data_IF_256041154357
#
_entry.id   IF_256041154357
#
_cell.length_a   1.000
_cell.length_b   1.000
_cell.length_c   1.000
_cell.angle_alpha   90.00
_cell.angle_beta   90.00
_cell.angle_gamma   90.00
#
_symmetry.space_group_name_H-M   'P 1'
#
loop_
_entity.id
_entity.type
_entity.pdbx_description
1 polymer ?
#
# COMPACT_ATOMS: atom_id res chain seq x y z
N UNK A 1 -0.43 -33.48 -0.35
CA UNK A 1 -0.48 -32.62 1.34
C UNK A 1 -0.13 -31.67 1.24
N UNK A 2 1.03 -30.85 0.49
CA UNK A 2 0.89 -29.23 0.49
C UNK A 2 -0.59 -28.54 0.31
N UNK A 3 -0.62 -29.14 -1.00
CA UNK A 3 -2.75 -28.38 -1.51
C UNK A 3 -3.87 -28.74 -0.67
N UNK A 4 -3.73 -29.82 0.15
CA UNK A 4 -4.91 -29.94 1.17
C UNK A 4 -4.71 -28.77 1.91
N UNK A 5 -3.25 -29.15 2.91
CA UNK A 5 -2.99 -27.68 3.80
C UNK A 5 -3.31 -26.13 3.58
N UNK A 6 -3.24 -26.18 2.17
CA UNK A 6 -2.95 -25.14 1.33
C UNK A 6 -4.54 -24.52 1.49
N UNK A 7 -5.52 -25.25 0.99
CA UNK A 7 -7.45 -25.34 1.25
C UNK A 7 -7.37 -25.18 3.00
N UNK A 8 -7.44 -26.03 2.85
CA UNK A 8 -7.85 -26.12 5.02
C UNK A 8 -7.30 -24.48 5.75
N UNK A 9 -6.35 -24.20 5.49
CA UNK A 9 -5.45 -22.73 6.12
C UNK A 9 -6.53 -21.72 5.67
N UNK A 10 -6.66 -21.87 4.21
CA UNK A 10 -7.34 -20.54 3.32
C UNK A 10 -8.72 -20.49 3.55
N UNK A 11 -9.58 -21.62 4.07
CA UNK A 11 -10.72 -21.53 4.27
C UNK A 11 -10.56 -20.98 5.54
N UNK A 12 -9.85 -21.27 6.99
CA UNK A 12 -9.79 -20.56 8.32
C UNK A 12 -9.83 -19.08 8.45
N UNK A 13 -8.13 -18.69 7.53
CA UNK A 13 -7.77 -17.55 6.98
C UNK A 13 -8.75 -16.57 6.20
N UNK A 14 -9.85 -17.11 5.31
CA UNK A 14 -10.78 -16.29 4.47
C UNK A 14 -12.15 -15.72 5.62
N UNK A 15 -12.62 -17.00 6.18
CA UNK A 15 -13.30 -16.44 7.36
C UNK A 15 -12.85 -15.55 8.33
N UNK A 16 -11.77 -16.11 8.66
CA UNK A 16 -10.92 -14.66 9.72
C UNK A 16 -10.88 -13.87 9.41
N UNK A 17 -10.61 -13.35 7.82
CA UNK A 17 -10.07 -12.46 7.01
C UNK A 17 -11.58 -11.37 7.10
N UNK A 18 -12.93 -12.00 6.49
CA UNK A 18 -13.91 -11.72 6.01
C UNK A 18 -14.73 -11.03 7.87
N UNK A 19 -14.50 -11.53 8.81
CA UNK A 19 -14.95 -11.35 9.96
C UNK A 19 -14.63 -10.13 10.65
N UNK A 20 -12.84 -9.61 10.35
CA UNK A 20 -12.36 -9.06 10.48
C UNK A 20 -12.56 -7.72 9.59
N UNK A 21 -13.14 -7.81 8.54
CA UNK A 21 -13.50 -6.52 7.76
C UNK A 21 -14.73 -6.21 8.26
N UNK A 22 -15.91 -7.17 8.25
CA UNK A 22 -17.25 -6.72 8.78
C UNK A 22 -16.49 -6.02 10.48
N UNK A 23 -16.26 -6.47 11.08
CA UNK A 23 -16.06 -6.21 13.01
C UNK A 23 -15.62 -4.43 12.42
N UNK A 24 -14.30 -4.55 11.86
CA UNK A 24 -13.77 -3.11 11.94
C UNK A 24 -14.46 -2.08 11.33
N UNK A 25 -15.40 -2.61 10.12
CA UNK A 25 -16.10 -1.64 9.82
C UNK A 25 -17.22 -0.76 10.79
N UNK A 26 -17.92 -1.13 11.37
CA UNK A 26 -18.56 -1.02 12.43
C UNK A 26 -17.33 -0.07 13.24
N UNK A 27 -16.57 -0.60 14.07
CA UNK A 27 -15.49 -0.23 14.87
C UNK A 27 -14.75 1.58 14.23
N UNK A 28 -14.44 1.32 12.56
CA UNK A 28 -14.31 2.38 11.82
C UNK A 28 -15.33 3.72 11.64
N UNK A 29 -16.58 3.17 11.49
CA UNK A 29 -17.69 4.21 11.55
C UNK A 29 -17.80 4.88 12.67
N UNK A 30 -17.70 4.17 14.04
CA UNK A 30 -18.02 5.28 15.36
C UNK A 30 -16.63 5.58 15.61
N UNK A 31 -15.55 5.26 15.25
CA UNK A 31 -14.18 6.07 15.73
C UNK A 31 -14.41 7.42 14.89
N UNK A 32 -15.21 7.58 13.49
CA UNK A 32 -15.20 8.11 12.45
C UNK A 32 -15.84 9.30 13.28
N UNK A 33 -17.06 9.29 13.46
CA UNK A 33 -18.41 9.32 13.92
C UNK A 33 -18.51 10.00 15.21
N UNK A 34 -17.76 9.59 16.46
CA UNK A 34 -17.74 9.92 17.54
C UNK A 34 -16.45 10.59 17.94
N UNK A 35 -15.26 10.22 17.09
CA UNK A 35 -14.10 10.66 17.59
C UNK A 35 -12.78 10.99 16.24
N UNK A 36 -13.93 11.23 15.11
CA UNK A 36 -13.06 12.32 14.55
C UNK A 36 -12.22 11.50 13.56
N UNK A 37 -11.44 12.09 12.47
CA UNK A 37 -10.52 11.54 11.37
C UNK A 37 -9.01 10.64 11.92
N UNK A 38 -8.49 11.54 13.11
CA UNK A 38 -7.35 10.94 13.37
C UNK A 38 -7.43 9.48 14.23
N UNK A 39 -9.31 9.16 14.92
CA UNK A 39 -9.21 8.11 15.69
C UNK A 39 -9.79 7.12 14.51
N UNK A 40 -10.10 7.08 13.47
CA UNK A 40 -10.45 6.26 12.52
C UNK A 40 -9.46 6.07 11.89
N UNK A 41 -8.19 6.90 11.55
CA UNK A 41 -7.00 6.13 11.20
C UNK A 41 -6.24 5.39 11.90
N UNK A 42 -6.22 5.86 13.33
CA UNK A 42 -5.72 4.80 14.06
C UNK A 42 -6.54 3.12 14.22
N UNK A 43 -7.50 3.21 14.02
CA UNK A 43 -8.92 2.09 13.83
C UNK A 43 -8.01 1.38 12.53
N UNK A 44 -8.11 2.26 11.02
CA UNK A 44 -7.81 1.46 9.68
C UNK A 44 -6.34 0.92 9.89
N UNK A 45 -5.01 1.50 10.86
CA UNK A 45 -4.31 0.72 11.42
C UNK A 45 -3.94 -0.11 11.80
N UNK A 46 -5.17 -0.51 12.99
CA UNK A 46 -5.08 -1.89 13.71
C UNK A 46 -5.82 -2.95 12.60
N UNK A 47 -7.07 -2.19 12.07
CA UNK A 47 -7.49 -3.04 11.07
C UNK A 47 -6.07 -4.23 9.90
N UNK A 48 -5.37 -3.12 9.30
CA UNK A 48 -4.08 -3.70 8.84
C UNK A 48 -3.35 -4.58 9.26
N UNK A 49 -3.14 -4.52 11.06
CA UNK A 49 -2.38 -5.01 11.17
C UNK A 49 -2.83 -6.06 12.08
N UNK A 50 -4.42 -6.82 12.32
CA UNK A 50 -4.97 -8.05 12.22
C UNK A 50 -5.21 -8.99 10.80
N UNK A 51 -5.52 -7.75 9.75
CA UNK A 51 -5.28 -8.50 8.57
C UNK A 51 -4.21 -9.28 8.28
N UNK A 52 -2.72 -8.29 8.60
CA UNK A 52 -1.61 -8.78 8.51
C UNK A 52 -0.65 -9.93 9.07
N UNK A 53 -1.05 -10.04 10.17
CA UNK A 53 -0.57 -11.14 11.02
C UNK A 53 -1.62 -12.10 11.09
N UNK A 54 -3.32 -12.08 10.59
CA UNK A 54 -4.12 -13.04 10.56
C UNK A 54 -2.78 -14.11 9.09
N UNK A 55 -2.09 -13.90 8.85
CA UNK A 55 -1.17 -14.51 7.60
C UNK A 55 -0.48 -15.63 8.45
N UNK A 56 -0.35 -15.28 9.73
CA UNK A 56 0.42 -16.57 10.79
C UNK A 56 -0.59 -17.29 10.82
N UNK A 57 -2.38 -17.55 10.19
CA UNK A 57 -2.74 -18.87 10.30
C UNK A 57 -2.66 -19.64 9.10
N UNK A 58 -2.21 -18.88 7.93
CA UNK A 58 -1.39 -19.96 7.02
C UNK A 58 -0.18 -20.50 7.47
N UNK A 59 0.86 -20.18 8.29
CA UNK A 59 2.41 -20.41 8.91
C UNK A 59 3.05 -19.49 7.59
N UNK A 60 2.65 -18.15 7.31
CA UNK A 60 3.51 -17.04 6.61
C UNK A 60 4.38 -16.37 7.70
N UNK A 61 5.48 -15.97 7.35
CA UNK A 61 6.44 -15.35 7.49
C UNK A 61 6.41 -13.94 6.53
N UNK A 62 6.32 -12.86 8.06
CA UNK A 62 6.31 -11.37 7.54
C UNK A 62 7.65 -11.00 8.26
N UNK A 63 8.04 -10.22 7.04
CA UNK A 63 9.21 -9.23 7.29
C UNK A 63 9.33 -8.12 7.19
N UNK A 64 9.94 -7.04 7.49
CA UNK A 64 9.57 -5.37 7.53
C UNK A 64 11.13 -5.53 7.92
N UNK A 65 11.85 -4.41 7.02
CA UNK A 65 13.08 -3.72 7.13
C UNK A 65 12.76 -2.31 6.91
N UNK A 66 13.51 -1.33 7.58
CA UNK A 66 13.66 0.14 7.40
C UNK A 66 14.90 0.58 6.91
N UNK A 67 15.57 0.55 6.14
CA UNK A 67 17.02 1.00 6.02
C UNK A 67 17.75 2.19 6.94
N UNK A 68 17.02 3.24 7.02
CA UNK A 68 16.74 4.41 7.44
C UNK A 68 15.19 4.65 8.44
N UNK A 69 15.56 5.19 9.77
CA UNK A 69 14.30 5.78 9.88
C UNK A 69 13.93 6.94 9.21
N UNK A 70 12.20 6.71 8.94
CA UNK A 70 12.18 7.87 7.82
C UNK A 70 11.30 9.07 8.77
N UNK A 71 11.61 10.55 8.59
CA UNK A 71 11.14 11.49 9.41
C UNK A 71 9.34 11.65 8.87
N UNK A 72 9.23 11.92 10.29
CA UNK A 72 7.55 12.38 10.51
C UNK A 72 7.32 14.06 10.85
N UNK A 73 8.18 14.86 10.44
CA UNK A 73 7.60 16.42 10.04
C UNK A 73 7.89 16.96 8.54
N UNK A 74 7.63 15.93 7.40
CA UNK A 74 7.96 15.87 6.39
C UNK A 74 6.89 15.11 5.56
N UNK A 75 5.79 15.77 4.34
CA UNK A 75 5.35 14.68 3.56
C UNK A 75 6.23 13.45 3.05
N UNK A 76 6.11 12.63 3.04
CA UNK A 76 6.92 11.44 2.10
C UNK A 76 5.84 10.81 1.18
N UNK A 77 6.52 10.42 -0.37
CA UNK A 77 6.02 9.60 -1.41
C UNK A 77 6.52 8.64 -1.03
N UNK A 78 5.96 7.29 -0.84
CA UNK A 78 6.08 6.18 -1.08
C UNK A 78 6.13 5.42 -2.46
N UNK A 79 7.16 4.73 -3.18
CA UNK A 79 6.87 4.39 -4.44
C UNK A 79 7.68 3.40 -4.07
N UNK A 80 6.53 1.81 -4.33
CA UNK A 80 6.65 0.33 -4.30
C UNK A 80 6.25 -0.30 -5.89
N UNK A 81 6.49 -0.98 -5.96
CA UNK A 81 6.32 -2.50 -6.80
C UNK A 81 4.99 -3.08 -6.24
N UNK A 82 4.46 -3.56 -7.40
CA UNK A 82 3.05 -4.10 -6.72
C UNK A 82 2.96 -5.33 -7.39
N UNK A 83 2.76 -6.70 -5.91
CA UNK A 83 2.67 -7.81 -6.50
C UNK A 83 1.05 -8.78 -6.33
N UNK A 84 0.64 -8.50 -5.04
CA UNK A 84 -0.69 -8.43 -4.14
C UNK A 84 -1.35 -7.23 -3.41
N UNK A 85 -2.84 -7.74 -3.33
CA UNK A 85 -3.76 -7.07 -2.31
C UNK A 85 -2.64 -6.80 -0.80
N UNK A 86 -2.03 -7.43 -0.48
CA UNK A 86 -0.84 -7.64 1.00
C UNK A 86 -0.36 -7.00 0.90
N UNK A 87 0.53 -5.95 -0.43
CA UNK A 87 1.38 -5.13 -0.51
C UNK A 87 1.09 -3.96 0.68
N UNK A 88 -0.46 -3.19 0.28
CA UNK A 88 -1.18 -2.55 0.99
C UNK A 88 -1.08 -2.49 2.31
N UNK A 89 -1.47 -3.80 2.79
CA UNK A 89 -2.03 -4.12 3.93
C UNK A 89 -0.52 -3.80 4.80
N UNK A 90 0.20 -4.10 4.33
CA UNK A 90 1.99 -4.42 4.71
C UNK A 90 2.43 -2.91 4.66
N UNK A 91 2.33 -2.23 3.99
CA UNK A 91 2.62 -0.87 4.30
C UNK A 91 1.49 -0.04 4.92
N UNK A 92 0.34 -0.13 4.92
CA UNK A 92 -0.13 0.78 5.70
C UNK A 92 0.23 -0.09 7.21
N UNK A 93 0.26 -0.82 7.59
CA UNK A 93 1.02 -1.39 9.35
C UNK A 93 1.97 -1.43 9.17
N UNK A 94 2.98 -1.13 8.33
CA UNK A 94 4.91 -1.08 8.82
C UNK A 94 4.89 0.54 8.90
N UNK A 95 4.46 0.96 7.78
CA UNK A 95 4.76 2.73 7.72
C UNK A 95 3.29 3.55 8.23
N UNK A 96 2.94 2.77 9.21
CA UNK A 96 1.24 3.63 9.86
C UNK A 96 1.69 4.78 11.14
N UNK A 97 3.40 5.03 11.13
CA UNK A 97 3.96 6.64 11.71
C UNK A 97 3.56 7.02 10.34
N UNK A 98 3.40 7.34 9.23
CA UNK A 98 3.73 8.36 8.39
C UNK A 98 2.33 8.31 7.84
N UNK A 99 1.19 7.72 8.15
CA UNK A 99 0.15 7.59 7.49
C UNK A 99 0.32 7.56 6.24
N UNK A 100 0.08 6.22 5.46
CA UNK A 100 0.27 6.22 3.60
C UNK A 100 -1.19 6.21 3.29
N UNK A 101 -1.32 7.32 2.53
CA UNK A 101 -2.60 7.12 1.71
C UNK A 101 -2.36 7.36 0.27
N UNK A 102 -3.18 6.15 -0.34
CA UNK A 102 -3.13 5.38 -1.66
C UNK A 102 -3.94 5.96 -3.04
N UNK A 103 -3.17 6.29 -3.92
CA UNK A 103 -3.78 6.10 -5.34
C UNK A 103 -4.76 4.80 -5.79
N UNK A 104 -5.85 4.93 -6.03
CA UNK A 104 -6.21 4.20 -5.29
C UNK A 104 -7.54 3.96 -6.57
N UNK A 105 -7.79 2.60 -7.45
CA UNK A 105 -9.28 2.63 -8.04
C UNK A 105 -10.45 2.88 -7.99
N UNK A 106 -10.93 3.76 -8.30
CA UNK A 106 -12.17 4.38 -7.83
C UNK A 106 -13.35 3.35 -7.18
N UNK A 107 -13.83 2.00 -8.56
CA UNK A 107 -14.13 1.41 -7.83
C UNK A 107 -14.04 0.46 -6.54
N UNK A 108 -12.98 0.36 -6.12
CA UNK A 108 -12.82 -0.11 -4.85
C UNK A 108 -13.46 0.88 -3.39
N UNK A 109 -14.03 1.98 -3.78
CA UNK A 109 -14.61 2.47 -2.96
C UNK A 109 -16.11 2.63 -2.50
N UNK A 110 -16.42 1.21 -3.21
CA UNK A 110 -17.89 0.35 -3.16
C UNK A 110 -18.04 -1.04 -2.77
N UNK A 111 -18.58 -1.35 -1.98
CA UNK A 111 -18.90 -2.86 -2.02
C UNK A 111 -17.84 -3.52 -0.94
N UNK A 112 -16.87 -3.09 -0.19
CA UNK A 112 -16.04 -4.14 0.53
C UNK A 112 -16.03 -3.18 1.35
N UNK A 113 -16.96 -3.75 3.01
CA UNK A 113 -17.00 -3.66 4.04
C UNK A 113 -15.33 -3.08 4.78
N UNK A 114 -15.08 -2.27 5.70
CA UNK A 114 -14.03 -1.55 6.05
C UNK A 114 -13.16 -0.70 4.87
N UNK A 115 -12.43 -1.55 3.92
CA UNK A 115 -12.05 -1.04 2.68
C UNK A 115 -12.49 0.05 2.36
N UNK A 116 -13.84 -0.19 1.38
CA UNK A 116 -14.67 0.76 0.97
C UNK A 116 -14.44 2.41 1.61
N UNK A 117 -15.14 1.96 3.11
CA UNK A 117 -15.43 2.58 3.80
C UNK A 117 -14.05 3.81 4.03
N UNK A 118 -12.79 3.11 4.29
CA UNK A 118 -11.73 3.46 4.74
C UNK A 118 -11.42 4.51 3.54
N UNK A 119 -11.55 4.16 2.27
CA UNK A 119 -11.00 4.77 0.99
C UNK A 119 -11.42 5.83 0.89
N UNK A 120 -12.90 6.13 1.00
CA UNK A 120 -13.86 7.33 0.95
C UNK A 120 -13.59 8.33 2.49
N UNK A 121 -13.04 7.90 3.45
CA UNK A 121 -12.44 8.93 4.54
C UNK A 121 -11.32 9.30 4.99
N UNK A 122 -10.12 8.38 4.15
CA UNK A 122 -8.65 8.87 4.33
C UNK A 122 -8.52 9.62 3.49
N UNK A 123 -9.41 9.71 2.35
CA UNK A 123 -8.56 11.24 1.29
C UNK A 123 -7.61 10.86 0.43
N UNK A 124 -8.21 9.20 0.23
CA UNK A 124 -7.36 8.78 -1.02
C UNK A 124 -7.77 9.02 -2.26
N UNK A 125 -6.45 9.24 -3.43
CA UNK A 125 -6.89 9.80 -4.63
C UNK A 125 -7.52 8.76 -5.75
N UNK A 126 -8.89 8.80 -5.55
CA UNK A 126 -9.64 7.16 -5.97
C UNK A 126 -9.89 7.94 -7.63
N UNK A 127 -8.76 7.34 -8.51
CA UNK A 127 -8.52 7.39 -9.67
C UNK A 127 -9.80 6.43 -10.64
N UNK A 128 -10.60 6.81 -11.76
CA UNK A 128 -10.71 6.56 -12.82
C UNK A 128 -10.04 6.18 -13.92
N UNK A 129 -9.04 4.55 -13.92
CA UNK A 129 -7.88 5.03 -15.14
C UNK A 129 -8.25 4.86 -16.57
N UNK A 130 -9.84 5.04 -16.70
CA UNK A 130 -9.79 5.97 -18.58
C UNK A 130 -9.98 7.12 -18.36
N UNK A 131 -10.22 7.82 -17.14
CA UNK A 131 -10.08 9.42 -17.25
C UNK A 131 -9.07 9.92 -16.80
N UNK A 132 -8.04 9.99 -17.71
CA UNK A 132 -6.80 10.18 -17.39
C UNK A 132 -6.65 11.75 -16.57
N UNK A 133 -7.82 12.47 -17.04
CA UNK A 133 -7.93 14.42 -16.43
C UNK A 133 -8.44 13.79 -14.84
N UNK A 134 -9.27 13.12 -14.82
CA UNK A 134 -10.13 12.83 -13.41
C UNK A 134 -9.18 12.50 -12.46
N UNK A 135 -8.28 11.47 -13.19
CA UNK A 135 -6.78 10.73 -12.67
C UNK A 135 -6.32 11.66 -11.85
N UNK A 136 -5.34 12.75 -13.13
CA UNK A 136 -4.46 13.84 -12.92
C UNK A 136 -4.84 14.96 -11.60
N UNK A 137 -6.23 15.28 -11.50
CA UNK A 137 -6.94 16.02 -10.38
C UNK A 137 -7.05 15.57 -9.18
N UNK A 138 -7.19 13.90 -8.77
CA UNK A 138 -7.27 13.44 -7.41
C UNK A 138 -5.47 13.13 -7.06
N UNK A 139 -4.78 13.13 -7.77
CA UNK A 139 -3.16 12.89 -7.42
C UNK A 139 -2.53 14.15 -6.90
N UNK A 140 -3.25 15.12 -7.54
CA UNK A 140 -2.96 16.25 -7.56
C UNK A 140 -3.22 16.99 -5.84
N UNK A 141 -4.82 16.77 -5.95
CA UNK A 141 -5.50 16.65 -4.81
C UNK A 141 -5.03 16.16 -3.14
N UNK A 142 -4.26 14.70 -3.60
CA UNK A 142 -3.71 13.69 -2.64
C UNK A 142 -2.57 14.66 -2.05
N UNK A 143 -1.16 15.50 -3.21
CA UNK A 143 -0.15 15.82 -3.26
C UNK A 143 -0.48 17.17 -2.01
N UNK A 144 -1.19 18.06 -2.56
CA UNK A 144 -1.70 19.18 -1.67
C UNK A 144 -2.26 18.74 -0.07
N UNK A 145 -2.93 17.38 0.00
CA UNK A 145 -3.13 16.67 1.19
C UNK A 145 -1.87 16.63 2.15
N UNK A 146 -1.13 15.89 1.35
CA UNK A 146 0.40 15.40 2.01
C UNK A 146 0.98 16.10 2.25
N UNK A 147 1.15 17.91 2.11
CA UNK A 147 2.06 18.78 1.79
C UNK A 147 1.56 19.37 3.26
N UNK A 148 -0.07 19.67 3.28
CA UNK A 148 -0.82 20.26 4.16
C UNK A 148 -0.42 19.34 5.87
N UNK A 149 -0.41 18.31 5.51
CA UNK A 149 -0.99 17.18 7.00
C UNK A 149 0.46 16.12 7.32
N UNK A 150 2.00 16.70 6.23
CA UNK A 150 2.62 15.93 6.59
C UNK A 150 2.62 14.42 7.11
N UNK A 151 1.77 14.14 6.31
CA UNK A 151 1.07 12.22 6.06
C UNK A 151 2.02 12.10 4.64
N UNK A 152 1.64 11.26 4.06
CA UNK A 152 2.37 10.46 3.40
C UNK A 152 1.38 9.66 1.71
N UNK A 153 1.96 10.16 0.58
CA UNK A 153 1.18 9.17 -0.92
C UNK A 153 2.15 7.96 -0.64
N UNK A 154 0.84 7.10 -0.94
CA UNK A 154 1.77 5.62 -1.77
C UNK A 154 0.91 4.95 -2.97
N UNK A 155 2.14 4.94 -4.06
CA UNK A 155 1.83 4.89 -5.53
C UNK A 155 2.47 3.79 -5.92
N UNK A 156 1.39 3.01 -6.77
CA UNK A 156 2.16 1.59 -7.93
C UNK A 156 2.50 2.12 -9.23
N UNK A 157 3.42 2.81 -9.41
CA UNK A 157 4.01 3.56 -10.79
C UNK A 157 3.44 1.99 -11.97
N UNK A 158 3.51 1.14 -11.53
CA UNK A 158 3.48 -0.10 -12.87
C UNK A 158 1.89 -0.17 -12.74
N UNK A 159 0.94 0.35 -12.16
CA UNK A 159 -0.51 0.76 -12.34
C UNK A 159 -1.69 -0.37 -12.00
N UNK A 160 -0.66 -2.21 -12.71
CA UNK A 160 -1.04 -3.17 -12.19
C UNK A 160 -0.31 -4.11 -11.62
N UNK A 161 -0.68 -5.11 -10.85
CA UNK A 161 -0.25 -6.20 -10.40
C UNK A 161 0.80 -6.66 -11.11
N UNK A 162 2.45 -7.18 -11.02
CA UNK A 162 2.49 -8.16 -11.57
C UNK A 162 2.48 -9.30 -11.43
N UNK A 163 1.72 -10.55 -12.49
CA UNK A 163 1.63 -11.99 -11.94
C UNK A 163 2.86 -12.50 -12.30
N UNK A 164 3.83 -11.87 -12.59
CA UNK A 164 5.36 -13.13 -12.53
C UNK A 164 6.37 -12.91 -11.71
N UNK A 165 6.11 -11.83 -10.90
CA UNK A 165 6.62 -11.48 -10.09
C UNK A 165 7.60 -10.33 -10.54
N UNK A 166 8.28 -10.00 -11.57
CA UNK A 166 9.03 -8.85 -12.34
C UNK A 166 8.39 -7.98 -12.11
N UNK A 167 9.22 -7.10 -12.27
CA UNK A 167 9.01 -5.24 -12.09
C UNK A 167 8.96 -5.01 -13.44
N UNK A 168 7.25 -4.51 -13.23
CA UNK A 168 7.42 -3.71 -14.61
C UNK A 168 8.02 -2.04 -14.83
N UNK A 169 7.39 -1.86 -16.26
CA UNK A 169 7.82 -0.18 -16.58
C UNK A 169 7.00 0.79 -15.11
N UNK A 170 7.99 1.83 -14.91
CA UNK A 170 6.83 2.73 -14.10
C UNK A 170 6.32 3.88 -15.00
N UNK A 171 5.08 3.99 -14.82
CA UNK A 171 5.11 5.44 -15.34
C UNK A 171 5.48 6.56 -14.27
N UNK A 172 5.46 7.50 -15.24
CA UNK A 172 5.90 9.02 -14.51
C UNK A 172 4.85 9.61 -13.61
N UNK A 173 3.71 10.37 -14.69
CA UNK A 173 3.39 10.88 -14.50
C UNK A 173 2.54 11.13 -12.51
N UNK A 174 2.09 10.41 -12.37
CA UNK A 174 1.33 9.75 -11.13
C UNK A 174 2.49 10.57 -10.15
N UNK A 175 3.58 10.27 -9.95
CA UNK A 175 4.95 10.59 -9.54
C UNK A 175 5.43 12.16 -9.46
N UNK A 176 5.27 12.37 -10.70
CA UNK A 176 5.48 13.87 -11.15
C UNK A 176 4.19 14.70 -10.75
N UNK A 177 3.36 14.73 -10.48
CA UNK A 177 2.45 15.03 -10.25
C UNK A 177 2.54 15.39 -8.14
N UNK A 178 2.38 14.27 -7.93
CA UNK A 178 2.69 14.21 -6.29
C UNK A 178 3.57 14.86 -5.95
N UNK A 179 4.68 14.62 -6.15
CA UNK A 179 6.03 15.66 -6.43
C UNK A 179 5.64 16.97 -6.49
N UNK A 180 5.39 17.50 -7.58
CA UNK A 180 5.26 19.22 -7.78
C UNK A 180 3.88 19.56 -6.84
N UNK A 181 2.86 18.90 -6.60
CA UNK A 181 2.18 19.24 -5.30
C UNK A 181 2.81 19.28 -3.92
N UNK A 182 3.71 18.10 -3.46
CA UNK A 182 4.38 17.96 -2.24
C UNK A 182 5.59 18.15 -2.19
N UNK A 183 5.92 19.88 -2.54
CA UNK A 183 7.53 20.33 -3.20
C UNK A 183 8.50 19.55 -1.88
N UNK A 184 7.79 19.62 -0.64
CA UNK A 184 8.75 18.93 0.90
C UNK A 184 8.61 17.61 0.71
N UNK A 185 8.37 16.65 -0.39
CA UNK A 185 7.89 15.37 -0.05
C UNK A 185 9.27 15.08 0.01
N UNK A 186 9.36 13.60 0.58
CA UNK A 186 10.64 12.63 0.84
C UNK A 186 10.53 11.23 0.01
N UNK A 187 10.72 11.30 -1.13
CA UNK A 187 10.49 9.96 -2.08
C UNK A 187 11.16 8.69 -1.77
N UNK A 188 10.41 7.80 -1.22
CA UNK A 188 10.77 6.82 -0.24
C UNK A 188 10.66 5.49 -1.24
N UNK A 189 11.74 4.63 -2.10
CA UNK A 189 11.04 3.60 -2.95
C UNK A 189 11.19 2.23 -1.44
N UNK A 190 9.96 1.42 -2.09
CA UNK A 190 9.99 0.51 -1.14
C UNK A 190 9.27 -0.67 -2.09
N UNK A 191 10.57 -1.48 -1.52
CA UNK A 191 10.34 -3.33 -2.28
C UNK A 191 9.83 -4.73 -1.33
N UNK A 192 8.56 -4.85 -2.43
CA UNK A 192 7.81 -5.69 -1.90
C UNK A 192 8.09 -7.19 -2.69
N UNK A 193 8.16 -8.20 -1.74
CA UNK A 193 8.71 -9.54 -2.18
C UNK A 193 7.93 -10.50 -1.81
N UNK A 194 7.66 -11.26 -2.82
CA UNK A 194 6.61 -12.54 -2.77
C UNK A 194 5.50 -12.46 -2.13
N UNK A 195 4.61 -10.97 -2.46
CA UNK A 195 3.55 -11.01 -1.76
C UNK A 195 2.56 -11.59 -2.76
N UNK A 196 2.69 -11.54 -4.39
CA UNK A 196 1.91 -12.00 -5.03
C UNK A 196 2.10 -14.08 -5.34
N UNK A 197 3.06 -14.50 -4.28
CA UNK A 197 3.06 -16.22 -4.47
C UNK A 197 2.07 -16.31 -3.43
N UNK A 198 1.55 -15.59 -2.56
CA UNK A 198 0.09 -16.00 -1.45
C UNK A 198 -0.70 -16.54 -2.94
N UNK A 199 -1.10 -15.12 -3.33
CA UNK A 199 -2.11 -15.72 -4.41
C UNK A 199 -2.12 -15.61 -5.91
N UNK A 200 -1.37 -16.28 -6.29
CA UNK A 200 -1.05 -16.66 -7.67
C UNK A 200 -2.13 -16.70 -8.96
N UNK A 201 -3.38 -17.65 -8.00
CA UNK A 201 -4.18 -17.86 -9.01
C UNK A 201 -5.67 -17.28 -8.81
N UNK A 202 -5.66 -16.37 -7.94
CA UNK A 202 -6.34 -15.57 -7.58
C UNK A 202 -6.87 -15.46 -5.76
N UNK A 203 -7.73 -15.34 -5.18
CA UNK A 203 -8.04 -15.14 -3.80
C UNK A 203 -7.96 -16.33 -3.12
N UNK A 204 -8.36 -17.56 -3.61
CA UNK A 204 -8.74 -18.80 -3.10
C UNK A 204 -7.71 -20.09 -3.89
N UNK A 205 -7.53 -21.27 -3.33
CA UNK A 205 -6.69 -21.18 -2.03
C UNK A 205 -5.75 -19.97 -2.18
N UNK A 206 -5.29 -19.66 -0.79
CA UNK A 206 -3.71 -18.90 -0.66
C UNK A 206 -2.39 -20.05 -0.41
N UNK A 207 -1.50 -19.79 -0.68
CA UNK A 207 0.01 -20.85 -0.64
C UNK A 207 0.45 -20.21 0.93
N UNK A 208 0.10 -21.80 1.54
CA UNK A 208 0.77 -21.21 2.81
C UNK A 208 2.03 -21.54 2.69
N UNK A 209 3.31 -21.25 4.19
CA UNK A 209 4.22 -21.16 4.48
C UNK A 209 5.40 -20.38 3.22
N UNK A 210 4.54 -19.33 3.04
CA UNK A 210 5.25 -18.03 2.79
C UNK A 210 5.96 -17.17 3.28
N UNK A 211 7.20 -16.66 2.49
CA UNK A 211 8.14 -15.22 3.10
C UNK A 211 7.61 -14.30 2.32
N UNK A 212 6.64 -13.08 3.39
CA UNK A 212 6.73 -12.04 2.73
C UNK A 212 7.47 -10.94 3.29
N UNK A 213 7.99 -9.60 2.54
CA UNK A 213 9.10 -8.77 2.69
C UNK A 213 8.44 -7.35 2.16
N UNK A 214 8.56 -6.62 3.20
CA UNK A 214 8.42 -5.19 2.83
C UNK A 214 9.17 -4.20 3.21
N UNK A 215 10.45 -3.60 2.60
CA UNK A 215 12.02 -2.88 2.82
C UNK A 215 11.75 -1.59 2.37
N UNK A 216 11.58 -0.42 3.22
CA UNK A 216 12.15 0.39 3.11
C UNK A 216 13.48 0.89 2.63
N UNK A 217 13.79 1.64 1.66
CA UNK A 217 14.70 2.07 1.13
C UNK A 217 15.39 3.47 1.31
N UNK A 218 16.73 3.40 0.56
CA UNK A 218 16.97 5.09 0.79
C UNK A 218 16.61 5.57 0.28
N UNK A 219 15.93 7.35 1.42
CA UNK A 219 15.37 7.81 0.65
C UNK A 219 16.20 8.66 -0.79
N UNK A 220 15.07 9.86 -1.21
CA UNK A 220 15.47 9.82 -2.17
C UNK A 220 15.01 11.45 -2.50
N UNK A 221 15.82 12.67 -2.27
CA UNK A 221 15.41 14.03 -2.37
C UNK A 221 14.76 14.53 -3.71
N UNK A 222 13.86 14.91 -4.45
CA UNK A 222 13.16 15.21 -5.57
C UNK A 222 14.22 15.96 -5.71
N UNK A 223 14.35 17.43 -5.03
CA UNK A 223 15.12 18.58 -4.89
C UNK A 223 15.90 19.09 -6.22
N UNK A 224 16.22 19.15 -7.30
CA UNK A 224 17.18 19.25 -8.75
C UNK A 224 16.82 17.92 -9.55
N UNK A 225 15.92 17.27 -9.50
CA UNK A 225 16.08 16.23 -10.47
C UNK A 225 14.31 16.25 -11.02
N UNK A 226 14.58 15.68 -12.74
CA UNK A 226 13.56 15.58 -13.15
C UNK A 226 12.51 14.12 -12.69
N UNK A 227 11.01 14.36 -13.07
CA UNK A 227 10.63 13.51 -12.82
C UNK A 227 10.58 12.01 -13.67
N UNK A 228 11.29 11.81 -14.27
CA UNK A 228 11.95 10.61 -15.05
C UNK A 228 13.26 10.76 -14.48
N UNK A 229 14.29 10.93 -14.37
CA UNK A 229 15.38 10.71 -13.40
C UNK A 229 15.04 9.88 -11.96
N UNK A 230 14.01 10.59 -11.37
CA UNK A 230 13.91 10.01 -10.04
C UNK A 230 12.74 9.54 -9.92
N UNK A 231 11.86 8.72 -10.97
CA UNK A 231 11.33 7.34 -11.03
C UNK A 231 12.31 6.39 -11.30
N UNK A 232 13.50 6.69 -12.48
CA UNK A 232 14.60 5.40 -12.60
C UNK A 232 15.12 5.15 -11.65
N UNK A 233 15.45 6.06 -10.46
CA UNK A 233 16.23 5.89 -9.42
C UNK A 233 15.83 5.11 -8.37
N UNK A 234 14.60 5.31 -8.35
CA UNK A 234 13.32 4.71 -7.48
C UNK A 234 13.30 3.52 -7.81
N UNK A 235 12.90 2.92 -9.20
CA UNK A 235 13.12 1.89 -10.41
C UNK A 235 14.38 1.09 -9.87
N UNK A 236 15.37 1.38 -10.24
CA UNK A 236 16.94 0.88 -9.95
C UNK A 236 16.65 0.13 -8.89
N UNK A 237 16.81 1.45 -7.29
CA UNK A 237 16.79 1.03 -5.93
C UNK A 237 16.01 -0.14 -5.66
N UNK A 238 14.85 0.10 -6.03
CA UNK A 238 13.92 -1.28 -6.37
C UNK A 238 13.91 -2.57 -6.86
N UNK A 239 14.85 -2.53 -8.00
CA UNK A 239 14.82 -3.76 -8.93
C UNK A 239 16.44 -4.53 -8.34
N UNK A 240 17.73 -3.18 -7.70
CA UNK A 240 18.26 -3.74 -7.16
C UNK A 240 18.63 -5.07 -5.53
N UNK A 241 17.01 -3.96 -4.80
CA UNK A 241 16.99 -4.72 -3.83
C UNK A 241 16.18 -6.02 -4.03
N UNK A 242 15.22 -6.59 -4.77
CA UNK A 242 14.53 -7.82 -5.63
C UNK A 242 15.60 -8.64 -5.96
N UNK A 243 16.64 -8.36 -6.94
CA UNK A 243 17.90 -9.19 -7.00
C UNK A 243 18.26 -9.55 -5.97
N UNK A 244 18.53 -9.36 -4.56
CA UNK A 244 19.08 -9.07 -3.58
C UNK A 244 18.35 -10.52 -2.76
N UNK A 245 19.08 -11.91 -2.69
CA UNK A 245 18.40 -13.58 -2.48
C UNK A 245 17.96 -13.12 -0.33
#
# INVERSE_FOLDING_TARGET
MKKILDYLLSSVYMIYFGLTLVIFHVIQVVCFHLFGSRTHQKSVHWLNGFLLHGLWILGTRLHHEAKIELPTDRPIIFVANHQSMFDIVGMIWYMRKNYPIFVSKIELAKGIPSISYNLRKSGAALIDRKDGKQAIVEIARLGKLIEETKFSAAIFPEGTRSRTGELKQFATGGVAILVKKAPHALVVPVAIKNTGKLNPKGIFPLNSLERLSWISLTPIEPKGKSAEELVELVKLAIQKELETA
#
